data_IF_244477763080
#
_entry.id   IF_244477763080
#
_cell.length_a   1.000
_cell.length_b   1.000
_cell.length_c   1.000
_cell.angle_alpha   90.00
_cell.angle_beta   90.00
_cell.angle_gamma   90.00
#
_symmetry.space_group_name_H-M   'P 1'
#
loop_
_entity.id
_entity.type
_entity.pdbx_description
1 polymer ?
#
# COMPACT_ATOMS: atom_id res chain seq x y z
N UNK A 1 -7.08 -18.35 -35.39
CA UNK A 1 -7.29 -17.34 -34.80
C UNK A 1 -8.95 -17.60 -34.35
N UNK A 2 -9.47 -17.33 -32.87
CA UNK A 2 -10.81 -16.87 -33.11
C UNK A 2 -11.52 -15.51 -33.05
N UNK A 3 -12.08 -15.28 -33.85
CA UNK A 3 -12.23 -13.95 -34.26
C UNK A 3 -12.71 -13.45 -32.71
N UNK A 4 -12.36 -12.77 -32.06
CA UNK A 4 -12.76 -11.93 -31.09
C UNK A 4 -14.00 -10.63 -31.34
N UNK A 5 -15.12 -11.86 -31.62
CA UNK A 5 -16.65 -10.70 -32.12
C UNK A 5 -17.75 -11.03 -30.86
N UNK A 6 -18.33 -10.12 -30.39
CA UNK A 6 -19.23 -10.56 -29.63
C UNK A 6 -20.15 -11.65 -30.34
N UNK A 7 -20.73 -12.47 -29.50
CA UNK A 7 -21.61 -13.39 -29.91
C UNK A 7 -22.92 -12.72 -30.40
N UNK A 8 -23.39 -13.18 -31.40
CA UNK A 8 -24.24 -12.63 -32.09
C UNK A 8 -25.97 -12.93 -31.30
N UNK A 9 -26.43 -12.33 -31.07
CA UNK A 9 -27.62 -12.11 -29.63
C UNK A 9 -28.74 -12.85 -30.62
N UNK A 10 -28.86 -14.20 -30.33
CA UNK A 10 -30.44 -14.99 -30.38
C UNK A 10 -31.58 -14.33 -29.50
N UNK A 11 -32.46 -14.18 -30.35
CA UNK A 11 -33.75 -14.14 -29.55
C UNK A 11 -34.46 -15.60 -29.55
N UNK A 12 -34.88 -15.63 -28.11
CA UNK A 12 -35.51 -16.71 -27.70
C UNK A 12 -37.14 -16.55 -27.55
N UNK A 13 -37.85 -17.62 -27.59
CA UNK A 13 -39.07 -17.28 -27.74
C UNK A 13 -39.58 -17.12 -26.62
N UNK A 14 -38.92 -16.97 -25.40
CA UNK A 14 -39.08 -16.37 -24.31
C UNK A 14 -38.68 -15.13 -23.86
N UNK A 15 -37.90 -14.54 -25.06
CA UNK A 15 -37.45 -12.99 -25.12
C UNK A 15 -38.41 -11.99 -26.06
N UNK A 16 -39.24 -13.22 -26.53
CA UNK A 16 -40.36 -12.29 -27.34
C UNK A 16 -41.60 -12.21 -26.50
N UNK A 17 -41.96 -13.54 -26.15
CA UNK A 17 -42.88 -13.08 -25.22
C UNK A 17 -42.79 -12.15 -24.12
N UNK A 18 -41.58 -12.18 -23.52
CA UNK A 18 -41.61 -10.70 -22.71
C UNK A 18 -41.63 -9.31 -23.07
N UNK A 19 -40.99 -9.79 -24.88
CA UNK A 19 -40.88 -8.03 -25.02
C UNK A 19 -42.57 -7.76 -25.39
N UNK A 20 -43.13 -8.60 -25.75
CA UNK A 20 -44.52 -8.33 -26.72
C UNK A 20 -45.41 -7.90 -25.05
N UNK A 21 -45.49 -8.39 -23.86
CA UNK A 21 -45.98 -7.96 -22.32
C UNK A 21 -45.69 -6.32 -22.34
N UNK A 22 -44.10 -6.71 -22.20
CA UNK A 22 -43.32 -4.84 -21.85
C UNK A 22 -43.74 -4.24 -23.10
N UNK A 23 -44.07 -4.30 -24.29
CA UNK A 23 -44.75 -3.05 -25.51
C UNK A 23 -46.15 -2.89 -25.19
N UNK A 24 -46.80 -4.07 -24.51
CA UNK A 24 -48.23 -3.84 -24.00
C UNK A 24 -48.40 -2.76 -22.79
N UNK A 25 -47.95 -3.20 -21.74
CA UNK A 25 -47.71 -2.68 -20.39
C UNK A 25 -46.93 -0.98 -20.14
N UNK A 26 -46.47 -0.67 -21.65
CA UNK A 26 -46.24 0.75 -21.47
C UNK A 26 -47.07 1.85 -21.57
N UNK A 27 -47.18 2.80 -21.30
CA UNK A 27 -48.55 3.90 -21.48
C UNK A 27 -47.94 4.63 -22.73
N UNK A 28 -46.82 4.76 -23.73
CA UNK A 28 -46.48 5.71 -24.32
C UNK A 28 -45.48 4.85 -25.04
N UNK A 29 -45.97 4.61 -26.63
CA UNK A 29 -44.76 4.00 -27.61
C UNK A 29 -43.84 4.54 -28.04
N UNK A 30 -42.61 4.23 -28.68
CA UNK A 30 -41.63 4.76 -29.74
C UNK A 30 -41.76 4.10 -30.66
N UNK A 31 -41.83 5.16 -32.09
CA UNK A 31 -42.06 4.42 -33.70
C UNK A 31 -41.85 3.20 -33.53
N UNK A 32 -40.44 2.73 -33.26
CA UNK A 32 -39.64 1.58 -33.69
C UNK A 32 -40.81 0.50 -32.47
N UNK A 33 -41.32 0.75 -31.36
CA UNK A 33 -42.06 -0.03 -30.47
C UNK A 33 -43.68 -0.88 -30.98
N UNK A 34 -43.52 1.03 -31.64
CA UNK A 34 -45.02 0.45 -31.97
C UNK A 34 -44.77 -0.45 -33.20
N UNK A 35 -43.64 -0.95 -34.00
CA UNK A 35 -43.61 -1.29 -35.24
C UNK A 35 -43.26 -2.93 -34.49
N UNK A 36 -42.56 -2.95 -33.23
CA UNK A 36 -42.28 -4.09 -33.05
C UNK A 36 -43.84 -4.97 -32.33
N UNK A 37 -44.66 -3.96 -31.68
CA UNK A 37 -45.85 -4.71 -31.38
C UNK A 37 -46.52 -4.90 -32.64
N UNK A 38 -46.62 -4.21 -33.50
CA UNK A 38 -47.67 -4.91 -34.96
C UNK A 38 -46.72 -6.19 -35.35
N UNK A 39 -45.45 -6.58 -35.24
CA UNK A 39 -44.78 -7.77 -35.79
C UNK A 39 -45.06 -9.10 -34.83
N UNK A 40 -45.26 -8.36 -33.63
CA UNK A 40 -44.82 -9.63 -32.30
C UNK A 40 -46.55 -10.46 -32.37
N UNK A 41 -47.41 -9.55 -32.87
CA UNK A 41 -49.05 -10.11 -33.42
C UNK A 41 -49.26 -10.33 -34.58
N UNK A 42 -47.94 -10.76 -35.61
CA UNK A 42 -48.22 -11.63 -36.76
C UNK A 42 -47.80 -13.20 -36.33
N UNK A 43 -48.01 -13.83 -36.93
CA UNK A 43 -47.50 -15.37 -36.73
C UNK A 43 -46.29 -15.37 -36.98
N UNK A 44 -45.14 -15.59 -36.39
CA UNK A 44 -43.51 -16.14 -36.15
C UNK A 44 -43.06 -16.63 -37.58
N UNK A 45 -43.67 -16.94 -38.36
CA UNK A 45 -43.42 -17.95 -40.06
C UNK A 45 -42.92 -16.51 -40.72
N UNK A 46 -43.20 -15.55 -40.64
CA UNK A 46 -43.28 -14.63 -41.80
C UNK A 46 -42.23 -13.28 -41.27
N UNK A 47 -41.57 -13.60 -40.32
CA UNK A 47 -40.54 -12.55 -39.93
C UNK A 47 -39.37 -12.36 -40.87
N UNK A 48 -38.66 -11.59 -41.69
CA UNK A 48 -38.06 -11.21 -42.26
C UNK A 48 -36.44 -10.93 -41.15
N UNK A 49 -35.10 -11.27 -41.84
CA UNK A 49 -33.80 -10.49 -40.92
C UNK A 49 -34.04 -8.96 -40.56
N UNK A 50 -34.79 -8.23 -41.06
CA UNK A 50 -34.83 -6.58 -41.17
C UNK A 50 -35.51 -6.81 -39.62
N UNK A 51 -36.96 -7.53 -39.63
CA UNK A 51 -37.98 -8.06 -38.17
C UNK A 51 -37.39 -8.35 -37.37
N UNK A 52 -36.30 -9.23 -37.37
CA UNK A 52 -35.41 -9.98 -36.16
C UNK A 52 -34.39 -8.79 -35.89
N UNK A 53 -33.94 -7.44 -37.02
CA UNK A 53 -32.93 -7.07 -36.27
C UNK A 53 -33.97 -5.43 -35.30
N UNK A 54 -34.74 -5.37 -35.88
CA UNK A 54 -35.79 -4.24 -35.15
C UNK A 54 -36.11 -4.97 -33.64
N UNK A 55 -36.84 -6.24 -33.72
CA UNK A 55 -36.79 -6.87 -32.53
C UNK A 55 -35.74 -6.93 -31.69
N UNK A 56 -34.56 -7.14 -32.01
CA UNK A 56 -33.26 -7.15 -31.54
C UNK A 56 -33.14 -5.71 -30.70
N UNK A 57 -33.20 -4.67 -31.59
CA UNK A 57 -32.94 -3.66 -31.30
C UNK A 57 -34.11 -2.67 -30.07
N UNK A 58 -35.31 -3.18 -30.25
CA UNK A 58 -36.40 -2.83 -28.95
C UNK A 58 -36.41 -3.85 -28.16
N UNK A 59 -35.60 -5.40 -28.26
CA UNK A 59 -35.17 -5.53 -26.84
C UNK A 59 -34.52 -5.05 -26.24
N UNK A 60 -33.46 -4.46 -26.71
CA UNK A 60 -32.36 -3.48 -26.31
C UNK A 60 -32.72 -2.34 -25.51
N UNK A 61 -33.70 -1.34 -26.04
CA UNK A 61 -34.43 -0.19 -25.69
C UNK A 61 -35.10 -0.88 -24.46
N UNK A 62 -36.19 -2.27 -24.36
CA UNK A 62 -36.39 -2.61 -23.23
C UNK A 62 -35.55 -2.61 -21.90
N UNK A 63 -34.71 -3.64 -22.08
CA UNK A 63 -33.23 -3.60 -21.08
C UNK A 63 -33.06 -2.31 -20.43
N UNK A 64 -32.71 -1.06 -21.17
CA UNK A 64 -32.05 0.35 -20.96
C UNK A 64 -33.27 0.79 -20.10
N UNK A 65 -34.75 0.74 -20.70
CA UNK A 65 -35.35 1.29 -19.64
C UNK A 65 -36.10 0.57 -18.53
N UNK A 66 -35.59 -0.69 -18.31
CA UNK A 66 -35.64 -1.41 -16.93
C UNK A 66 -34.69 -0.42 -16.20
N UNK A 67 -33.78 -0.53 -16.64
CA UNK A 67 -32.00 0.08 -15.72
C UNK A 67 -32.59 1.18 -15.82
N UNK A 68 -33.24 1.96 -16.41
CA UNK A 68 -33.32 3.60 -15.59
C UNK A 68 -34.54 3.44 -14.83
N UNK A 69 -35.24 2.70 -14.99
CA UNK A 69 -36.98 2.67 -13.79
C UNK A 69 -36.35 2.04 -12.41
N UNK A 70 -35.19 0.97 -12.27
CA UNK A 70 -34.46 1.10 -11.11
C UNK A 70 -33.57 2.07 -10.50
N UNK A 71 -33.21 2.71 -11.81
CA UNK A 71 -32.52 3.94 -11.27
C UNK A 71 -33.19 4.88 -10.48
N UNK A 72 -34.29 5.32 -11.25
CA UNK A 72 -35.70 6.00 -10.79
C UNK A 72 -35.93 5.53 -9.01
N UNK A 73 -36.56 3.97 -8.82
CA UNK A 73 -36.90 3.39 -7.82
C UNK A 73 -35.54 4.08 -6.60
N UNK A 74 -34.11 3.94 -6.85
CA UNK A 74 -33.06 4.21 -6.00
C UNK A 74 -32.96 6.05 -5.97
N UNK A 75 -33.80 6.76 -6.90
CA UNK A 75 -33.42 8.44 -6.61
C UNK A 75 -35.07 8.24 -5.16
N UNK A 76 -35.99 7.64 -5.86
CA UNK A 76 -37.25 7.38 -4.84
C UNK A 76 -36.50 7.55 -3.48
N UNK A 77 -35.77 6.18 -3.44
CA UNK A 77 -35.23 5.13 -1.93
C UNK A 77 -34.53 6.71 -1.48
N UNK A 78 -33.69 7.41 -2.15
CA UNK A 78 -32.57 8.33 -1.68
C UNK A 78 -33.79 9.45 -1.34
N UNK A 79 -34.89 10.06 -1.69
CA UNK A 79 -35.29 11.05 -1.17
C UNK A 79 -36.43 10.26 0.18
N UNK A 80 -36.71 9.29 -0.22
CA UNK A 80 -37.14 8.72 1.31
C UNK A 80 -36.43 8.73 2.77
N UNK A 81 -34.95 8.07 2.24
CA UNK A 81 -34.23 8.20 2.85
C UNK A 81 -33.23 9.90 3.45
N UNK A 82 -34.26 10.71 3.10
CA UNK A 82 -33.33 12.62 3.29
C UNK A 82 -32.26 12.76 2.89
N UNK A 83 -31.97 11.85 1.84
CA UNK A 83 -30.85 12.05 1.43
C UNK A 83 -30.02 13.33 0.23
N UNK A 84 -28.80 13.72 0.27
CA UNK A 84 -28.74 15.03 -0.30
C UNK A 84 -28.83 14.56 -1.73
N UNK A 85 -30.48 15.31 -2.53
CA UNK A 85 -30.24 14.87 -4.14
C UNK A 85 -29.18 15.60 -5.01
N UNK A 86 -28.84 15.57 -5.95
CA UNK A 86 -28.55 16.01 -6.97
C UNK A 86 -29.35 16.62 -7.77
N UNK A 87 -28.68 18.22 -8.49
CA UNK A 87 -30.06 18.91 -9.24
C UNK A 87 -31.19 18.03 -10.06
N UNK A 88 -30.27 17.35 -10.44
CA UNK A 88 -31.12 16.23 -11.85
C UNK A 88 -31.93 15.38 -11.25
N UNK A 89 -31.27 14.77 -9.86
CA UNK A 89 -32.08 13.96 -9.66
C UNK A 89 -33.61 14.81 -8.79
N UNK A 90 -32.97 15.78 -8.46
CA UNK A 90 -34.52 16.38 -8.13
C UNK A 90 -35.75 16.73 -9.18
N UNK A 91 -34.86 17.43 -10.36
CA UNK A 91 -35.90 17.52 -11.71
C UNK A 91 -36.35 16.12 -12.22
N UNK A 92 -36.18 15.14 -12.21
CA UNK A 92 -36.39 14.09 -12.15
C UNK A 92 -37.69 13.72 -12.00
N UNK A 93 -37.62 14.18 -9.95
CA UNK A 93 -38.82 13.69 -9.43
C UNK A 93 -39.53 15.07 -9.58
N UNK A 94 -39.43 16.07 -10.12
CA UNK A 94 -40.55 17.35 -10.41
C UNK A 94 -41.08 16.77 -11.61
N UNK A 95 -40.32 15.82 -12.73
CA UNK A 95 -41.19 15.26 -13.91
C UNK A 95 -42.81 14.47 -13.88
N UNK A 96 -42.16 13.35 -12.41
CA UNK A 96 -42.71 12.81 -11.95
C UNK A 96 -43.77 13.18 -10.76
N UNK A 97 -44.29 14.31 -10.53
CA UNK A 97 -45.14 14.70 -9.54
C UNK A 97 -46.20 15.35 -10.79
N UNK A 98 -45.86 15.72 -12.12
CA UNK A 98 -46.44 16.45 -13.54
C UNK A 98 -47.10 14.90 -13.86
N UNK A 99 -48.48 15.64 -14.34
CA UNK A 99 -49.63 15.11 -14.92
C UNK A 99 -49.05 14.16 -16.20
N UNK A 100 -48.58 12.88 -16.24
CA UNK A 100 -48.23 11.97 -17.35
C UNK A 100 -48.76 11.87 -18.47
N UNK A 101 -48.37 12.93 -19.03
CA UNK A 101 -49.44 12.89 -20.60
C UNK A 101 -47.77 12.43 -21.45
N UNK A 102 -48.07 12.37 -22.61
CA UNK A 102 -46.68 11.56 -23.86
C UNK A 102 -45.42 12.65 -24.04
N UNK A 103 -46.06 14.07 -23.63
CA UNK A 103 -44.77 14.85 -23.98
C UNK A 103 -43.97 14.43 -22.27
N UNK A 104 -44.65 14.84 -21.34
CA UNK A 104 -43.69 14.25 -19.74
C UNK A 104 -43.00 13.06 -19.50
N UNK A 105 -43.40 11.89 -20.38
CA UNK A 105 -43.44 10.46 -20.40
C UNK A 105 -42.17 10.84 -21.25
N UNK A 106 -42.16 11.27 -22.39
CA UNK A 106 -40.32 11.44 -22.97
C UNK A 106 -39.72 12.42 -22.25
N UNK A 107 -39.86 13.23 -21.68
CA UNK A 107 -39.12 14.34 -20.84
C UNK A 107 -38.18 13.59 -19.98
N UNK A 108 -39.33 12.78 -19.34
CA UNK A 108 -38.47 11.44 -17.90
C UNK A 108 -37.70 10.92 -18.22
N UNK A 109 -38.14 10.22 -19.32
CA UNK A 109 -37.26 8.84 -20.11
C UNK A 109 -35.75 9.67 -20.68
N UNK A 110 -35.94 10.83 -21.11
CA UNK A 110 -34.83 11.96 -21.40
C UNK A 110 -33.79 12.22 -20.47
N UNK A 111 -34.23 12.62 -19.35
CA UNK A 111 -33.94 13.21 -18.41
C UNK A 111 -33.17 11.87 -17.44
N UNK A 112 -33.84 10.88 -17.27
CA UNK A 112 -33.36 9.34 -16.92
C UNK A 112 -31.90 9.11 -17.44
N UNK A 113 -32.20 9.29 -18.81
CA UNK A 113 -30.96 8.67 -19.82
C UNK A 113 -30.04 9.51 -19.65
N UNK A 114 -30.06 10.66 -19.52
CA UNK A 114 -29.01 12.11 -18.94
C UNK A 114 -28.03 11.84 -17.95
N UNK A 115 -28.93 11.25 -16.59
CA UNK A 115 -28.74 11.30 -15.56
C UNK A 115 -27.91 9.77 -15.29
N UNK A 116 -28.19 8.67 -16.37
CA UNK A 116 -27.74 7.49 -16.57
C UNK A 116 -26.04 7.62 -16.96
N UNK A 117 -26.12 8.48 -17.88
CA UNK A 117 -24.86 8.67 -18.90
C UNK A 117 -23.65 9.26 -17.72
N UNK A 118 -24.56 10.89 -17.49
CA UNK A 118 -23.64 11.39 -16.01
C UNK A 118 -23.00 10.27 -14.98
N UNK A 119 -23.66 9.64 -14.13
CA UNK A 119 -23.09 8.79 -13.61
C UNK A 119 -22.38 7.35 -14.15
N UNK A 120 -22.61 7.04 -15.28
CA UNK A 120 -21.31 6.22 -15.99
C UNK A 120 -19.99 6.74 -15.99
N UNK A 121 -19.75 7.99 -16.47
CA UNK A 121 -18.85 8.69 -16.71
C UNK A 121 -18.08 8.97 -15.49
N UNK A 122 -18.95 9.48 -14.77
CA UNK A 122 -18.39 9.51 -13.36
C UNK A 122 -17.63 8.52 -12.24
N UNK A 123 -18.92 7.47 -12.92
CA UNK A 123 -18.04 5.80 -12.39
C UNK A 123 -16.23 5.84 -13.41
N UNK A 124 -17.00 6.01 -14.21
CA UNK A 124 -15.23 5.88 -15.41
C UNK A 124 -14.14 6.66 -15.17
N UNK A 125 -14.34 7.58 -14.46
CA UNK A 125 -13.31 8.50 -14.05
C UNK A 125 -12.87 8.46 -12.79
N UNK A 126 -13.61 8.11 -11.83
CA UNK A 126 -13.41 7.58 -10.56
C UNK A 126 -11.96 5.96 -10.83
N UNK A 127 -12.94 5.15 -11.57
CA UNK A 127 -11.62 3.98 -11.96
C UNK A 127 -10.93 4.41 -12.89
N UNK A 128 -10.48 5.40 -13.44
CA UNK A 128 -9.56 5.30 -14.00
C UNK A 128 -8.62 5.99 -13.16
N UNK A 129 -9.11 7.26 -12.00
CA UNK A 129 -7.99 7.88 -11.37
C UNK A 129 -7.52 6.55 -9.94
N UNK A 130 -8.63 6.00 -9.80
CA UNK A 130 -7.95 4.54 -8.78
C UNK A 130 -6.84 3.84 -9.38
N UNK A 131 -6.56 3.34 -10.95
CA UNK A 131 -6.05 3.03 -11.63
C UNK A 131 -5.11 3.35 -11.92
N UNK A 132 -4.65 4.74 -12.01
CA UNK A 132 -3.37 5.85 -11.99
C UNK A 132 -2.76 5.52 -10.79
N UNK A 133 -3.49 5.91 -9.43
CA UNK A 133 -3.14 5.81 -8.34
C UNK A 133 -2.59 4.17 -8.26
N UNK A 134 -2.95 3.17 -8.54
CA UNK A 134 -2.42 1.81 -8.36
C UNK A 134 -1.17 1.70 -9.31
N UNK A 135 -1.61 2.12 -10.16
CA UNK A 135 0.13 2.47 -11.23
C UNK A 135 0.97 3.28 -10.43
N UNK A 136 0.59 4.37 -10.33
CA UNK A 136 1.58 5.00 -9.47
C UNK A 136 2.24 4.59 -8.19
N UNK A 137 1.56 3.73 -7.74
CA UNK A 137 2.33 2.60 -6.32
C UNK A 137 3.02 2.33 -6.62
N UNK A 138 2.38 0.61 -7.85
CA UNK A 138 3.26 0.20 -8.46
C UNK A 138 4.71 0.73 -8.86
N UNK A 139 4.45 1.55 -9.42
CA UNK A 139 5.84 2.33 -9.92
C UNK A 139 6.72 2.79 -9.14
N UNK A 140 6.52 3.03 -7.83
CA UNK A 140 7.00 3.96 -6.43
C UNK A 140 8.07 2.22 -5.95
N UNK A 141 7.06 1.15 -5.51
CA UNK A 141 7.50 0.02 -5.06
C UNK A 141 8.44 -0.49 -5.98
N UNK A 142 8.17 -0.71 -7.21
CA UNK A 142 9.13 -0.93 -8.18
C UNK A 142 10.90 -0.24 -8.64
N UNK A 143 10.73 0.66 -8.25
CA UNK A 143 12.00 1.96 -8.23
C UNK A 143 12.86 1.05 -7.66
N UNK A 144 13.67 0.21 -8.17
CA UNK A 144 15.29 -0.14 -7.71
C UNK A 144 15.96 0.39 -7.32
N UNK A 145 16.08 0.29 -6.10
CA UNK A 145 17.12 1.40 -5.16
C UNK A 145 18.35 1.64 -6.06
N UNK A 146 18.59 2.77 -6.26
CA UNK A 146 20.53 2.99 -6.77
C UNK A 146 21.09 1.95 -5.92
N UNK A 147 22.45 1.84 -6.39
CA UNK A 147 23.50 1.15 -5.82
C UNK A 147 24.15 2.17 -4.32
N UNK A 148 23.95 3.67 -5.04
CA UNK A 148 24.19 4.67 -4.33
C UNK A 148 23.27 4.52 -2.38
N UNK A 149 22.21 4.51 -2.77
CA UNK A 149 21.15 4.09 -1.88
C UNK A 149 21.31 3.24 -1.15
N UNK A 150 20.95 1.88 -2.02
CA UNK A 150 21.71 0.77 -1.47
C UNK A 150 22.81 0.68 -0.28
N UNK A 151 23.89 1.43 -0.44
CA UNK A 151 24.74 1.60 0.31
C UNK A 151 24.50 2.76 1.38
N UNK A 152 24.21 3.35 1.24
CA UNK A 152 23.55 4.21 2.24
C UNK A 152 22.66 3.65 3.29
N UNK A 153 21.78 2.59 3.07
CA UNK A 153 21.06 1.72 3.84
C UNK A 153 21.88 1.17 4.28
N UNK A 154 23.04 0.35 3.70
CA UNK A 154 23.57 -0.73 4.57
C UNK A 154 24.63 0.12 6.18
N UNK A 155 25.41 1.38 5.10
CA UNK A 155 26.48 1.98 6.15
C UNK A 155 25.20 2.52 7.30
N UNK A 156 23.93 3.32 7.04
CA UNK A 156 22.80 3.60 8.32
C UNK A 156 22.68 1.78 9.02
N UNK A 157 22.45 0.92 8.34
CA UNK A 157 21.97 0.01 9.13
C UNK A 157 23.15 -0.61 9.95
N UNK A 158 24.46 -0.50 9.32
CA UNK A 158 25.72 -0.65 10.51
C UNK A 158 26.09 0.01 11.61
N UNK A 159 25.51 0.96 11.47
CA UNK A 159 25.43 2.16 12.46
C UNK A 159 24.82 2.49 13.66
N UNK A 160 23.63 2.06 13.39
CA UNK A 160 22.41 1.22 14.41
C UNK A 160 22.73 0.49 14.68
N UNK A 161 23.23 -0.77 14.04
CA UNK A 161 24.21 -2.22 14.89
C UNK A 161 24.89 -1.72 15.80
N UNK A 162 25.77 -0.91 15.38
CA UNK A 162 27.17 -0.51 16.27
C UNK A 162 26.35 -0.10 17.43
N UNK A 163 25.78 1.30 17.15
CA UNK A 163 25.37 2.07 18.32
C UNK A 163 24.69 0.98 19.55
N UNK A 164 23.99 0.40 18.84
CA UNK A 164 22.77 -0.79 19.43
C UNK A 164 24.28 -1.56 20.87
N UNK A 165 24.91 -1.79 20.29
CA UNK A 165 26.70 -2.67 20.63
C UNK A 165 26.90 -2.12 21.88
N UNK A 166 27.31 -0.97 20.91
CA UNK A 166 28.08 0.08 22.18
C UNK A 166 26.86 0.29 23.49
N UNK A 167 25.46 0.56 23.07
CA UNK A 167 25.03 1.28 24.82
C UNK A 167 24.48 -0.13 25.12
N UNK A 168 24.34 -1.39 24.89
CA UNK A 168 23.94 -2.19 25.61
C UNK A 168 25.09 -2.71 26.55
N UNK A 169 26.45 -2.80 26.13
CA UNK A 169 27.58 -2.52 26.80
C UNK A 169 28.17 -1.50 28.10
N UNK A 170 27.58 -0.42 27.68
CA UNK A 170 27.65 0.73 28.61
C UNK A 170 26.37 0.30 29.75
N UNK A 171 25.30 -0.38 29.13
CA UNK A 171 24.16 -0.49 30.56
C UNK A 171 24.79 -1.76 30.92
N UNK A 172 25.19 -2.67 30.36
CA UNK A 172 25.68 -4.02 31.00
C UNK A 172 27.50 -3.74 32.48
N UNK A 173 27.70 -2.59 32.26
CA UNK A 173 28.93 -2.08 32.90
C UNK A 173 28.20 -0.69 34.31
N UNK A 174 26.90 -0.73 34.19
CA UNK A 174 26.24 0.26 35.13
C UNK A 174 27.30 2.00 34.95
N UNK A 175 27.65 2.02 33.74
CA UNK A 175 28.44 3.02 33.20
C UNK A 175 27.41 4.20 33.29
N UNK A 176 27.87 6.26 33.74
CA UNK A 176 26.95 6.76 33.45
C UNK A 176 27.39 6.99 32.05
N UNK A 177 25.92 7.30 31.40
CA UNK A 177 25.99 8.02 30.32
C UNK A 177 25.20 9.33 29.89
N UNK A 178 25.84 9.98 29.39
CA UNK A 178 24.65 11.19 29.08
C UNK A 178 24.45 11.74 28.10
N UNK A 179 23.33 11.24 27.33
CA UNK A 179 22.96 11.59 26.36
C UNK A 179 23.41 12.74 25.34
N UNK A 180 23.42 13.45 26.24
CA UNK A 180 24.20 14.65 25.51
C UNK A 180 25.84 15.13 25.34
N UNK A 181 26.24 14.14 26.48
CA UNK A 181 27.81 14.01 25.58
C UNK A 181 28.18 12.95 25.43
N UNK A 182 28.59 12.25 24.68
CA UNK A 182 28.72 11.58 24.12
C UNK A 182 30.43 11.12 23.68
N UNK A 183 31.24 12.34 24.12
CA UNK A 183 32.66 12.42 24.25
C UNK A 183 33.10 11.60 25.30
N UNK A 184 32.39 11.66 26.13
CA UNK A 184 32.79 10.80 27.38
C UNK A 184 32.95 9.19 26.90
N UNK A 185 31.82 8.62 25.99
CA UNK A 185 31.99 7.54 25.49
C UNK A 185 33.08 7.34 24.40
N UNK A 186 33.25 8.17 23.79
CA UNK A 186 34.06 7.53 22.35
C UNK A 186 35.81 7.91 23.22
N UNK A 187 35.80 9.04 24.28
CA UNK A 187 37.28 8.97 25.18
C UNK A 187 37.47 7.90 25.85
N UNK A 188 36.41 7.07 26.60
CA UNK A 188 36.90 6.07 27.48
C UNK A 188 37.49 4.60 26.21
N UNK A 189 36.47 4.59 24.86
CA UNK A 189 36.70 3.55 24.13
C UNK A 189 38.08 3.57 23.62
N UNK A 190 38.78 5.09 23.74
CA UNK A 190 39.81 5.35 22.97
C UNK A 190 41.41 4.83 23.99
N UNK A 191 40.75 5.33 25.10
CA UNK A 191 41.74 4.99 26.44
C UNK A 191 41.95 3.58 25.90
N UNK A 192 41.09 3.11 26.52
CA UNK A 192 40.89 1.61 26.83
C UNK A 192 41.70 0.73 25.45
N UNK A 193 41.48 0.84 24.29
CA UNK A 193 42.09 0.77 23.25
C UNK A 193 43.32 0.92 23.02
N UNK A 194 43.84 2.13 23.03
CA UNK A 194 45.46 2.26 23.10
C UNK A 194 46.13 2.14 24.29
N UNK A 195 45.20 2.15 26.07
CA UNK A 195 46.07 1.40 26.79
C UNK A 195 46.30 -0.67 26.45
N UNK A 196 45.31 -0.60 25.61
CA UNK A 196 45.52 -2.35 25.55
C UNK A 196 46.71 -2.41 24.71
N UNK A 197 46.36 -1.75 23.21
CA UNK A 197 47.59 -1.64 22.48
C UNK A 197 49.04 -1.54 22.68
N UNK A 198 49.26 -0.68 24.41
CA UNK A 198 50.14 -0.31 24.91
C UNK A 198 50.98 -1.67 25.58
N UNK A 199 49.93 -2.17 25.83
CA UNK A 199 49.78 -3.79 26.87
C UNK A 199 50.77 -4.94 26.03
N UNK A 200 49.91 -5.02 24.78
CA UNK A 200 50.10 -5.65 23.79
C UNK A 200 51.57 -5.40 23.12
N UNK A 201 52.44 -4.45 23.20
CA UNK A 201 53.75 -4.21 22.55
C UNK A 201 54.63 -4.10 23.97
N UNK A 202 54.24 -4.69 25.49
CA UNK A 202 54.90 -4.93 26.30
C UNK A 202 56.20 -6.02 26.46
N UNK A 203 57.32 -5.85 26.57
CA UNK A 203 58.09 -7.26 26.81
C UNK A 203 57.16 -8.13 27.60
N UNK A 204 56.44 -8.46 28.46
CA UNK A 204 56.05 -9.34 29.65
C UNK A 204 54.96 -9.81 28.75
N UNK A 205 54.36 -8.79 28.41
CA UNK A 205 53.11 -9.96 27.30
C UNK A 205 53.45 -10.72 26.16
N UNK A 206 54.63 -9.65 25.14
CA UNK A 206 54.96 -10.37 24.22
C UNK A 206 55.62 -12.30 24.70
N UNK A 207 56.60 -12.09 25.89
CA UNK A 207 56.76 -13.31 26.48
C UNK A 207 55.83 -14.08 27.36
N UNK A 208 54.62 -13.52 27.74
CA UNK A 208 53.25 -14.55 28.05
C UNK A 208 52.89 -14.78 26.76
N UNK A 209 53.23 -13.93 25.59
CA UNK A 209 52.33 -15.00 24.19
C UNK A 209 53.07 -15.63 24.21
N UNK A 210 54.21 -15.73 23.99
CA UNK A 210 55.35 -17.36 23.73
C UNK A 210 55.31 -18.42 24.54
N UNK A 211 55.14 -18.04 25.70
CA UNK A 211 54.67 -19.49 26.90
C UNK A 211 53.56 -19.52 26.40
N UNK A 212 52.52 -18.91 26.23
CA UNK A 212 50.68 -19.86 26.05
C UNK A 212 50.81 -19.79 24.52
N UNK A 213 51.18 -19.13 23.80
CA UNK A 213 50.59 -19.21 22.14
C UNK A 213 49.14 -18.84 22.07
N UNK A 214 48.76 -18.48 23.27
CA UNK A 214 47.18 -18.14 23.14
C UNK A 214 46.95 -16.36 23.76
N UNK A 215 46.27 -15.83 22.98
CA UNK A 215 46.53 -14.05 23.46
C UNK A 215 45.53 -14.02 24.59
N UNK A 216 44.27 -14.96 24.97
CA UNK A 216 43.47 -15.05 25.94
C UNK A 216 44.10 -15.01 27.66
N UNK A 217 44.70 -16.57 26.92
CA UNK A 217 45.59 -17.08 28.56
C UNK A 217 46.58 -15.70 28.85
N UNK A 218 47.76 -15.37 27.55
CA UNK A 218 48.63 -14.98 27.81
C UNK A 218 47.89 -13.00 28.65
N UNK A 219 46.87 -12.73 28.07
CA UNK A 219 46.22 -11.49 29.58
C UNK A 219 46.09 -12.01 30.52
N UNK A 220 45.49 -13.11 30.68
CA UNK A 220 45.46 -13.62 31.97
C UNK A 220 46.73 -13.78 33.14
N UNK A 221 47.54 -14.45 32.61
CA UNK A 221 49.04 -15.10 32.67
C UNK A 221 50.07 -13.46 33.23
N UNK A 222 49.54 -12.34 32.01
CA UNK A 222 50.55 -11.10 32.54
C UNK A 222 49.46 -10.61 33.96
N UNK A 223 48.46 -10.52 34.00
CA UNK A 223 47.42 -10.21 34.98
C UNK A 223 47.98 -10.91 36.61
N UNK A 224 47.75 -12.47 36.34
CA UNK A 224 48.68 -12.76 37.15
C UNK A 224 50.34 -12.84 37.81
N UNK A 225 50.58 -12.33 36.40
CA UNK A 225 52.25 -11.60 37.52
C UNK A 225 52.26 -10.48 37.87
N UNK A 226 51.41 -8.97 37.31
CA UNK A 226 51.22 -8.01 37.93
C UNK A 226 50.82 -8.60 39.41
N UNK A 227 50.00 -9.39 39.97
CA UNK A 227 49.20 -9.67 40.64
C UNK A 227 50.28 -10.27 42.08
N UNK A 228 51.29 -11.03 41.42
CA UNK A 228 52.41 -11.49 42.46
C UNK A 228 53.38 -10.92 42.86
N UNK A 229 53.63 -9.08 41.81
CA UNK A 229 54.87 -8.64 42.53
C UNK A 229 54.54 -8.08 43.31
N UNK A 230 53.91 -7.73 44.31
CA UNK A 230 53.78 -7.55 45.86
C UNK A 230 54.54 -8.34 47.04
N UNK A 231 54.53 -9.65 46.42
CA UNK A 231 54.66 -10.76 47.77
C UNK A 231 56.73 -10.94 47.10
N UNK A 232 57.51 -10.31 46.21
CA UNK A 232 58.90 -10.38 45.71
C UNK A 232 58.96 -8.45 46.44
N UNK A 233 60.09 -8.65 47.08
CA UNK A 233 60.88 -7.44 47.76
C UNK A 233 62.55 -7.54 47.23
N UNK A 234 62.45 -6.12 46.84
CA UNK A 234 64.27 -5.46 46.88
C UNK A 234 64.14 -4.14 47.80
N UNK A 235 65.44 -4.50 48.05
CA UNK A 235 66.13 -3.35 49.21
C UNK A 235 65.11 -2.96 50.24
N UNK A 236 64.12 -4.47 51.30
CA UNK A 236 63.39 -4.31 52.08
C UNK A 236 61.86 -4.14 51.66
N UNK A 237 61.77 -3.31 50.47
CA UNK A 237 60.59 -2.77 49.94
C UNK A 237 59.93 -3.66 48.84
N UNK A 238 58.91 -3.43 49.25
CA UNK A 238 57.76 -4.77 47.80
C UNK A 238 58.18 -4.05 46.39
N UNK A 239 58.08 -5.07 45.56
CA UNK A 239 59.11 -4.46 44.21
C UNK A 239 58.21 -3.84 43.37
N UNK A 240 56.98 -3.78 43.18
CA UNK A 240 55.87 -3.44 42.72
C UNK A 240 56.09 -1.40 43.44
N UNK A 241 56.08 -1.20 44.67
CA UNK A 241 56.52 0.07 45.21
C UNK A 241 57.83 0.67 44.70
N UNK A 242 58.43 -0.02 44.75
CA UNK A 242 60.11 0.61 44.40
C UNK A 242 60.15 1.02 43.12
N UNK A 243 59.53 -0.05 42.00
CA UNK A 243 59.88 0.44 40.19
C UNK A 243 58.86 1.41 40.37
N UNK A 244 57.39 1.54 41.31
CA UNK A 244 56.61 2.87 40.82
C UNK A 244 57.11 4.30 41.48
N UNK A 245 58.08 4.31 42.15
CA UNK A 245 58.88 5.26 42.76
C UNK A 245 59.43 5.57 42.16
N UNK A 246 60.02 4.67 41.31
CA UNK A 246 61.23 4.94 40.37
C UNK A 246 61.25 5.47 39.30
N UNK A 247 59.77 4.68 38.57
CA UNK A 247 59.83 5.41 36.97
C UNK A 247 58.52 6.71 37.27
N UNK A 248 57.88 6.99 38.65
CA UNK A 248 57.11 7.79 38.80
C UNK A 248 58.10 9.05 38.34
N UNK A 249 58.02 10.11 37.17
CA UNK A 249 58.08 11.25 37.42
C UNK A 249 56.87 12.47 37.30
N UNK A 250 56.59 13.06 38.45
CA UNK A 250 55.23 14.46 38.88
C UNK A 250 55.56 15.18 37.43
N UNK A 251 54.32 15.37 36.22
CA UNK A 251 54.71 16.11 35.16
C UNK A 251 54.10 17.57 35.77
#
# INVERSE_FOLDING_TARGET
MAARGRPAKVLSSKDLLELEKFLIDLDFLKKNQQKAIQLLQKEYEALDEKDLNLLKIVHREKNQYQQRQTLLDQIKTKQKNQQKLLANEIEILQLLEKEQNQDNFFRLDRALTSYQKIEKAALEDRIRLENEHKRDILNKTHKKLTEAQKKRNAENQLKYALGGLVLSLWRKRDWPLDPDDLKSVESMIIRNVSFGSKIAKSSLYKEAASITGNHRIARELVLSVIDELPKYKINQQELHKFILKKLYKPK
#
